data_IF_724990380334
#
_entry.id   IF_724990380334
#
_cell.length_a   1.000
_cell.length_b   1.000
_cell.length_c   1.000
_cell.angle_alpha   90.00
_cell.angle_beta   90.00
_cell.angle_gamma   90.00
#
_symmetry.space_group_name_H-M   'P 1'
#
loop_
_entity.id
_entity.type
_entity.pdbx_description
1 polymer ?
#
# COMPACT_ATOMS: atom_id res chain seq x y z
N UNK A 1 33.37 -31.64 14.69
CA UNK A 1 32.83 -30.36 13.58
C UNK A 1 31.31 -30.46 12.66
N UNK A 2 30.43 -29.88 13.27
CA UNK A 2 28.75 -30.40 12.54
C UNK A 2 29.24 -30.67 10.86
N UNK A 3 28.62 -32.01 10.78
CA UNK A 3 28.56 -32.15 9.75
C UNK A 3 27.77 -31.34 8.68
N UNK A 4 28.32 -30.90 7.57
CA UNK A 4 27.37 -30.36 6.65
C UNK A 4 26.62 -31.17 6.20
N UNK A 5 25.47 -29.93 6.53
CA UNK A 5 24.25 -30.45 5.93
C UNK A 5 23.90 -30.87 4.88
N UNK A 6 23.91 -31.95 4.09
CA UNK A 6 23.77 -32.18 2.30
C UNK A 6 22.08 -32.38 2.40
N UNK A 7 21.44 -31.91 1.26
CA UNK A 7 20.25 -31.48 0.95
C UNK A 7 19.92 -31.95 -0.11
N UNK A 8 21.06 -32.32 -0.88
CA UNK A 8 20.80 -32.33 -2.31
C UNK A 8 19.74 -33.98 -2.93
N UNK A 9 18.78 -32.97 -3.32
CA UNK A 9 17.67 -33.97 -3.84
C UNK A 9 16.22 -33.65 -3.43
N UNK A 10 16.61 -33.11 -2.07
CA UNK A 10 15.29 -33.03 -1.43
C UNK A 10 14.29 -32.01 -1.76
N UNK A 11 12.93 -31.76 -1.51
CA UNK A 11 11.87 -30.97 -2.03
C UNK A 11 11.58 -30.13 -1.18
N UNK A 12 11.72 -28.79 -1.24
CA UNK A 12 10.58 -28.08 -0.47
C UNK A 12 9.72 -26.85 -0.76
N UNK A 13 8.58 -27.56 -1.18
CA UNK A 13 7.49 -27.16 -1.96
C UNK A 13 7.67 -27.40 -3.59
N UNK A 14 7.73 -26.43 -4.21
CA UNK A 14 8.21 -26.49 -5.65
C UNK A 14 9.84 -26.21 -6.06
N UNK A 15 10.52 -25.89 -4.75
CA UNK A 15 12.12 -26.01 -4.77
C UNK A 15 12.60 -27.58 -5.02
N UNK A 16 13.58 -27.96 -5.76
CA UNK A 16 14.40 -29.41 -5.35
C UNK A 16 15.62 -28.77 -5.37
N UNK A 17 16.34 -29.27 -4.05
CA UNK A 17 17.81 -28.56 -3.99
C UNK A 17 18.39 -29.69 -5.22
N UNK A 18 19.32 -28.52 -6.22
CA UNK A 18 20.79 -29.15 -6.86
C UNK A 18 22.27 -29.10 -6.36
N UNK A 19 22.29 -28.55 -5.83
CA UNK A 19 24.06 -28.15 -5.03
C UNK A 19 23.92 -27.07 -3.67
N UNK A 20 24.77 -27.24 -3.28
CA UNK A 20 25.37 -26.01 -2.39
C UNK A 20 25.52 -24.32 -3.41
N UNK A 21 24.88 -23.47 -2.96
CA UNK A 21 25.32 -22.30 -3.53
C UNK A 21 26.20 -21.50 -2.82
N UNK A 22 26.42 -20.20 -3.50
CA UNK A 22 27.21 -19.37 -2.72
C UNK A 22 26.59 -18.79 -1.52
N UNK A 23 27.63 -18.97 0.05
CA UNK A 23 27.27 -18.88 1.19
C UNK A 23 26.90 -17.21 1.21
N UNK A 24 26.12 -16.90 1.72
CA UNK A 24 25.07 -15.34 2.27
C UNK A 24 25.46 -15.14 3.71
N UNK A 25 26.86 -14.59 4.05
CA UNK A 25 27.76 -14.26 5.25
C UNK A 25 27.34 -15.55 5.84
N UNK A 26 26.74 -15.61 7.17
CA UNK A 26 27.13 -16.91 7.73
C UNK A 26 25.78 -18.18 7.43
N UNK A 27 25.54 -17.84 6.19
CA UNK A 27 24.14 -18.26 6.40
C UNK A 27 24.69 -19.52 5.09
N UNK A 28 24.33 -20.60 4.58
CA UNK A 28 24.54 -21.79 3.91
C UNK A 28 23.32 -21.68 2.93
N UNK A 29 23.70 -21.54 1.60
CA UNK A 29 22.52 -21.86 0.76
C UNK A 29 22.83 -22.94 -0.02
N UNK A 30 21.62 -23.22 -0.95
CA UNK A 30 21.24 -24.13 -2.12
C UNK A 30 20.95 -23.59 -3.19
N UNK A 31 21.58 -23.61 -4.64
CA UNK A 31 20.85 -23.97 -5.62
C UNK A 31 19.84 -24.79 -5.88
N UNK A 32 18.80 -23.91 -6.44
CA UNK A 32 17.65 -24.89 -6.31
C UNK A 32 17.20 -24.68 -7.38
N UNK A 33 16.04 -25.64 -8.45
CA UNK A 33 15.64 -26.00 -9.52
C UNK A 33 13.87 -25.72 -8.88
N UNK A 34 13.46 -24.39 -9.52
CA UNK A 34 11.92 -24.28 -9.44
C UNK A 34 11.35 -25.56 -10.13
N UNK A 35 10.30 -25.90 -10.17
CA UNK A 35 9.01 -26.37 -11.08
C UNK A 35 8.76 -25.61 -12.27
N UNK A 36 8.76 -24.69 -12.31
CA UNK A 36 8.49 -23.32 -12.97
C UNK A 36 10.08 -23.64 -13.77
N UNK A 37 10.92 -24.09 -13.95
CA UNK A 37 12.27 -24.52 -14.58
C UNK A 37 13.55 -23.70 -14.14
N UNK A 38 13.17 -22.06 -13.56
CA UNK A 38 13.72 -21.37 -12.69
C UNK A 38 14.52 -22.05 -11.69
N UNK A 39 16.41 -21.64 -11.64
CA UNK A 39 17.07 -21.99 -10.76
C UNK A 39 17.16 -20.79 -9.39
N UNK A 40 17.10 -21.17 -8.73
CA UNK A 40 16.99 -20.28 -7.47
C UNK A 40 17.32 -20.38 -6.11
N UNK A 41 18.83 -19.48 -5.88
CA UNK A 41 19.73 -19.48 -4.63
C UNK A 41 19.02 -19.56 -3.11
N UNK A 42 18.92 -20.18 -2.59
CA UNK A 42 18.29 -20.16 -0.91
C UNK A 42 18.78 -20.66 -0.12
N UNK A 43 18.76 -19.80 0.89
CA UNK A 43 19.00 -20.44 2.86
C UNK A 43 18.47 -21.35 3.24
N UNK A 44 18.94 -22.46 4.00
CA UNK A 44 18.91 -23.67 4.00
C UNK A 44 17.86 -23.51 5.46
N UNK A 45 17.88 -22.43 5.81
CA UNK A 45 16.59 -22.09 6.97
C UNK A 45 15.62 -22.00 6.46
N UNK A 46 15.57 -20.76 5.55
CA UNK A 46 14.68 -20.66 4.83
C UNK A 46 13.41 -21.85 3.84
N UNK A 47 14.31 -22.38 3.32
CA UNK A 47 13.89 -23.93 3.15
C UNK A 47 13.57 -24.99 4.08
N UNK A 48 14.11 -25.34 5.07
CA UNK A 48 13.48 -26.37 6.09
C UNK A 48 12.39 -25.98 6.46
N UNK A 49 12.46 -24.53 7.45
CA UNK A 49 11.18 -23.64 7.71
C UNK A 49 9.67 -23.42 6.56
N UNK A 50 10.06 -23.81 5.23
CA UNK A 50 9.35 -23.71 4.18
C UNK A 50 8.84 -22.11 4.32
N UNK A 51 9.82 -20.84 4.59
CA UNK A 51 9.54 -19.62 4.61
C UNK A 51 9.73 -19.47 2.56
N UNK A 52 10.68 -20.26 2.21
CA UNK A 52 11.01 -20.19 0.44
C UNK A 52 10.05 -21.22 -0.14
N UNK A 53 9.27 -21.34 -0.66
CA UNK A 53 8.05 -22.39 -1.85
C UNK A 53 8.45 -22.41 -2.73
N UNK A 54 9.14 -21.30 -3.64
CA UNK A 54 8.86 -21.14 -5.18
C UNK A 54 10.27 -20.14 -5.34
N UNK A 55 10.70 -20.37 -6.85
CA UNK A 55 11.94 -18.59 -6.79
C UNK A 55 10.90 -17.63 -7.01
N UNK A 56 9.44 -17.08 -6.63
CA UNK A 56 8.57 -16.13 -6.60
C UNK A 56 7.34 -16.54 -7.67
N UNK A 57 7.65 -17.44 -8.34
CA UNK A 57 6.55 -18.18 -9.31
C UNK A 57 5.13 -18.25 -9.07
N UNK A 58 5.23 -18.76 -7.76
CA UNK A 58 3.70 -18.93 -6.76
C UNK A 58 3.03 -17.31 -6.80
N UNK A 59 3.87 -16.19 -6.18
CA UNK A 59 3.33 -14.81 -5.69
C UNK A 59 2.89 -14.29 -7.37
N UNK A 60 3.68 -14.64 -8.85
CA UNK A 60 3.28 -14.29 -10.12
C UNK A 60 2.16 -14.57 -10.37
N UNK A 61 2.24 -15.76 -9.91
CA UNK A 61 0.77 -16.83 -10.41
C UNK A 61 -0.45 -16.30 -9.95
N UNK A 62 -0.46 -16.16 -8.34
CA UNK A 62 -1.30 -15.60 -7.83
C UNK A 62 -1.84 -14.34 -7.92
N UNK A 63 -0.95 -12.99 -8.62
CA UNK A 63 -0.86 -11.64 -8.72
C UNK A 63 -1.58 -11.71 -10.28
N UNK A 64 -1.51 -12.69 -11.10
CA UNK A 64 -1.82 -13.22 -12.65
C UNK A 64 -3.30 -13.50 -12.71
N UNK A 65 -4.41 -14.12 -11.72
CA UNK A 65 -4.84 -14.97 -10.85
C UNK A 65 -6.24 -13.76 -10.85
N UNK A 66 -5.75 -12.68 -9.49
CA UNK A 66 -6.23 -11.57 -9.09
C UNK A 66 -6.75 -10.42 -10.30
N UNK A 67 -5.24 -10.18 -10.88
CA UNK A 67 -5.72 -9.30 -12.76
C UNK A 67 -7.01 -9.91 -13.52
N UNK A 68 -6.77 -11.33 -13.57
CA UNK A 68 -8.01 -11.61 -14.83
C UNK A 68 -8.96 -11.69 -13.78
N UNK A 69 -9.65 -12.20 -12.73
CA UNK A 69 -10.61 -12.10 -11.92
C UNK A 69 -11.41 -10.72 -11.58
N UNK A 70 -10.06 -9.49 -11.70
CA UNK A 70 -11.22 -8.03 -11.44
C UNK A 70 -10.29 -7.22 -12.37
N UNK A 71 -10.40 -7.92 -13.68
CA UNK A 71 -10.42 -7.40 -14.95
C UNK A 71 -11.45 -6.19 -15.32
N UNK A 72 -11.59 -5.09 -14.85
CA UNK A 72 -12.54 -4.25 -15.24
C UNK A 72 -12.98 -4.24 -17.27
N UNK A 73 -14.50 -4.40 -16.77
CA UNK A 73 -14.56 -4.05 -18.31
C UNK A 73 -14.23 -3.50 -19.07
N UNK A 74 -13.98 -4.11 -20.71
CA UNK A 74 -12.94 -3.38 -21.79
C UNK A 74 -13.96 -2.08 -21.71
N UNK A 75 -12.96 -0.79 -21.93
CA UNK A 75 -12.93 0.43 -21.91
C UNK A 75 -13.07 1.26 -20.55
N UNK A 76 -13.54 -0.10 -19.04
CA UNK A 76 -13.40 1.02 -18.03
C UNK A 76 -12.18 1.26 -17.19
N UNK A 77 -11.87 2.68 -17.53
CA UNK A 77 -10.66 2.68 -16.79
C UNK A 77 -11.61 3.61 -15.91
N UNK A 78 -11.76 3.08 -14.82
CA UNK A 78 -12.03 3.77 -13.20
C UNK A 78 -11.32 4.65 -13.14
N UNK A 79 -9.66 5.35 -13.45
CA UNK A 79 -8.63 6.24 -12.49
C UNK A 79 -9.35 7.27 -13.38
N UNK A 80 -9.20 8.55 -11.99
CA UNK A 80 -9.35 9.80 -12.07
C UNK A 80 -8.05 10.34 -12.45
N UNK A 81 -7.06 9.32 -13.70
CA UNK A 81 -5.90 9.89 -14.02
C UNK A 81 -4.90 10.44 -12.56
N UNK A 82 -5.17 10.82 -11.53
CA UNK A 82 -4.40 11.55 -10.46
C UNK A 82 -3.87 11.05 -9.22
N UNK A 83 -4.01 9.66 -9.28
CA UNK A 83 -3.90 8.53 -7.83
C UNK A 83 -2.82 8.85 -7.12
N UNK A 84 -1.63 9.51 -7.74
CA UNK A 84 -0.47 9.58 -7.51
C UNK A 84 0.06 11.02 -6.81
N UNK A 85 -1.46 12.02 -6.94
CA UNK A 85 -1.49 13.57 -6.98
C UNK A 85 -1.55 13.85 -5.60
N UNK A 86 -0.80 14.78 -4.91
CA UNK A 86 -0.92 15.19 -3.85
C UNK A 86 -2.62 15.57 -3.38
N UNK A 87 -3.06 16.01 -4.23
CA UNK A 87 -4.90 16.44 -3.16
C UNK A 87 -5.71 15.45 -3.63
N UNK A 88 -5.30 14.08 -4.45
CA UNK A 88 -5.95 12.53 -3.92
C UNK A 88 -5.42 12.48 -2.79
N UNK A 89 -3.98 12.24 -2.68
CA UNK A 89 -3.81 11.97 -1.15
C UNK A 89 -4.36 12.80 -0.41
N UNK A 90 -4.44 13.90 -0.42
CA UNK A 90 -5.18 15.12 0.94
C UNK A 90 -7.06 14.44 1.04
N UNK A 91 -7.15 14.48 -0.23
CA UNK A 91 -8.59 13.62 -0.04
C UNK A 91 -8.92 12.37 0.58
N UNK A 92 -7.79 11.75 0.49
CA UNK A 92 -7.87 10.05 1.34
C UNK A 92 -7.87 10.67 2.58
N UNK A 93 -6.87 10.90 2.91
CA UNK A 93 -6.41 11.96 4.87
C UNK A 93 -7.31 12.18 5.32
N UNK A 94 -8.16 13.39 4.67
CA UNK A 94 -9.38 13.52 4.79
C UNK A 94 -10.40 12.54 4.98
N UNK A 95 -10.83 11.37 4.31
CA UNK A 95 -11.90 10.50 4.71
C UNK A 95 -11.43 9.42 5.70
N UNK A 96 -10.03 9.02 5.76
CA UNK A 96 -9.18 8.83 7.13
C UNK A 96 -9.67 8.92 8.17
N UNK A 97 -9.62 10.79 8.36
CA UNK A 97 -9.84 11.25 9.52
C UNK A 97 -10.86 11.03 10.01
N UNK A 98 -11.67 11.12 8.61
CA UNK A 98 -13.53 11.48 9.54
C UNK A 98 -14.43 9.80 9.62
N UNK A 99 -13.26 9.03 8.71
CA UNK A 99 -14.14 7.43 8.91
C UNK A 99 -14.07 6.46 9.45
N UNK A 100 -12.20 6.38 9.53
CA UNK A 100 -11.11 5.52 10.49
C UNK A 100 -11.86 5.62 11.84
N UNK A 101 -12.46 4.73 12.36
CA UNK A 101 -12.26 4.44 14.15
C UNK A 101 -11.62 3.68 14.63
N UNK A 102 -11.16 2.94 14.08
CA UNK A 102 -9.49 2.42 14.70
C UNK A 102 -8.16 3.55 14.82
N UNK A 103 -8.64 4.50 14.02
CA UNK A 103 -7.38 5.54 14.30
C UNK A 103 -7.08 6.44 15.73
N UNK A 104 -6.18 5.97 16.33
CA UNK A 104 -5.81 6.93 17.68
C UNK A 104 -6.60 8.69 17.68
N UNK A 105 -6.34 9.07 16.15
CA UNK A 105 -7.06 10.47 16.57
C UNK A 105 -8.33 10.40 15.86
N UNK A 106 -9.12 9.50 16.11
CA UNK A 106 -10.68 9.61 15.51
C UNK A 106 -11.56 10.46 16.32
N UNK A 107 -11.70 10.51 17.29
CA UNK A 107 -11.79 11.40 18.37
C UNK A 107 -11.62 12.48 18.08
N UNK A 108 -10.40 13.38 17.27
CA UNK A 108 -10.58 14.59 16.96
C UNK A 108 -11.30 14.88 15.79
N UNK A 109 -11.65 13.74 15.33
CA UNK A 109 -12.48 14.50 13.60
C UNK A 109 -13.38 13.91 14.00
N UNK A 110 -13.55 12.37 13.01
CA UNK A 110 -15.20 11.59 13.21
C UNK A 110 -15.51 11.28 14.51
N UNK A 111 -15.02 10.75 15.15
CA UNK A 111 -15.69 11.06 16.78
C UNK A 111 -16.06 11.82 17.57
N UNK A 112 -16.07 13.53 16.68
CA UNK A 112 -16.67 14.56 17.16
C UNK A 112 -17.63 15.15 16.16
N UNK A 113 -18.19 14.09 15.48
CA UNK A 113 -19.24 14.10 14.57
C UNK A 113 -19.17 15.05 13.38
N UNK A 114 -17.66 15.73 13.18
CA UNK A 114 -17.06 16.06 11.84
C UNK A 114 -17.35 15.39 10.31
N UNK A 115 -17.85 15.34 9.71
CA UNK A 115 -18.69 14.87 8.77
C UNK A 115 -18.06 15.20 7.09
N UNK A 116 -18.27 14.87 6.18
CA UNK A 116 -17.55 14.72 4.20
C UNK A 116 -19.02 15.19 4.01
N UNK A 117 -19.00 16.21 3.36
CA UNK A 117 -20.46 16.41 2.30
C UNK A 117 -20.54 15.00 1.39
N UNK A 118 -21.33 15.00 0.73
CA UNK A 118 -21.96 13.55 0.24
C UNK A 118 -21.15 13.26 -1.06
N UNK A 119 -20.79 14.74 -1.68
CA UNK A 119 -20.25 14.78 -3.16
C UNK A 119 -18.62 14.47 -2.79
N UNK A 120 -18.47 14.94 -1.97
CA UNK A 120 -16.53 14.53 -2.23
C UNK A 120 -16.34 13.21 -1.13
N UNK A 121 -17.44 12.53 -0.39
CA UNK A 121 -17.71 11.31 0.08
C UNK A 121 -17.20 10.62 -1.70
N UNK A 122 -18.03 10.38 -2.15
CA UNK A 122 -18.38 10.04 -3.16
C UNK A 122 -17.64 9.73 -4.41
N UNK A 123 -16.94 10.49 -4.72
CA UNK A 123 -15.87 11.24 -5.92
C UNK A 123 -14.88 12.20 -5.63
N UNK A 124 -13.60 11.77 -5.94
CA UNK A 124 -12.51 12.76 -5.48
C UNK A 124 -12.77 13.79 -7.33
N UNK A 125 -13.23 13.84 -8.12
CA UNK A 125 -13.51 14.49 -9.06
C UNK A 125 -14.23 15.77 -8.72
N UNK A 126 -15.64 15.48 -7.79
CA UNK A 126 -16.32 16.54 -7.56
C UNK A 126 -15.31 17.28 -5.93
N UNK A 127 -14.59 17.11 -5.71
CA UNK A 127 -13.64 17.21 -4.56
C UNK A 127 -12.49 18.16 -4.88
N UNK A 128 -12.12 17.80 -6.27
CA UNK A 128 -11.37 18.27 -7.06
C UNK A 128 -11.50 19.08 -8.21
N UNK A 129 -12.94 19.40 -8.41
CA UNK A 129 -13.28 20.33 -8.97
C UNK A 129 -13.74 21.64 -7.94
N UNK A 130 -14.09 21.32 -6.71
CA UNK A 130 -14.04 23.02 -5.87
C UNK A 130 -12.79 23.16 -4.93
N UNK A 131 -11.65 22.24 -5.21
CA UNK A 131 -10.70 22.35 -4.48
C UNK A 131 -9.31 23.29 -5.61
N UNK A 132 -9.44 22.58 -6.63
CA UNK A 132 -8.25 22.37 -7.41
C UNK A 132 -7.41 22.37 -7.18
N UNK A 133 -5.86 22.46 -7.85
CA UNK A 133 -4.94 22.06 -7.95
C UNK A 133 -4.09 22.76 -6.14
N UNK A 134 -3.16 21.82 -5.72
CA UNK A 134 -2.55 22.58 -4.55
C UNK A 134 -1.65 23.26 -4.34
N UNK A 135 -2.07 24.29 -4.16
CA UNK A 135 -1.35 25.65 -4.39
C UNK A 135 0.67 25.40 -4.22
N UNK A 136 1.14 24.65 -3.13
CA UNK A 136 2.39 24.39 -3.20
C UNK A 136 2.90 22.91 -1.90
N UNK A 137 3.67 22.51 -2.36
CA UNK A 137 3.84 21.59 -1.35
C UNK A 137 3.83 22.00 0.58
N UNK A 138 3.57 22.90 0.03
CA UNK A 138 3.58 23.67 1.75
C UNK A 138 2.02 24.03 2.28
N UNK A 139 1.54 23.51 1.63
CA UNK A 139 -0.02 23.83 1.57
C UNK A 139 -0.48 22.59 1.72
N UNK A 140 -1.46 22.11 2.89
CA UNK A 140 -2.73 21.23 2.88
C UNK A 140 -4.05 21.67 3.01
N UNK A 141 -4.49 20.35 3.19
CA UNK A 141 -6.41 20.83 2.98
C UNK A 141 -6.57 21.07 4.82
N UNK A 142 -6.61 22.48 5.14
CA UNK A 142 -7.28 22.64 5.88
C UNK A 142 -9.12 23.02 5.67
N UNK A 143 -9.53 23.16 7.36
CA UNK A 143 -11.30 23.93 7.52
C UNK A 143 -10.98 25.22 8.33
N UNK A 144 -11.73 26.38 7.37
CA UNK A 144 -11.78 27.31 7.57
C UNK A 144 -12.67 27.78 9.70
N UNK A 145 -13.39 26.91 9.29
CA UNK A 145 -13.95 26.71 10.80
C UNK A 145 -13.74 25.06 11.21
N UNK A 146 -13.02 24.73 12.64
CA UNK A 146 -12.11 23.44 13.30
C UNK A 146 -13.50 22.52 13.46
N UNK A 147 -14.58 23.50 14.02
CA UNK A 147 -16.12 22.46 14.31
C UNK A 147 -17.03 22.41 13.57
N UNK A 148 -16.83 22.87 11.80
CA UNK A 148 -17.63 22.69 10.54
C UNK A 148 -17.21 21.55 10.13
N UNK A 149 -17.84 20.81 8.97
CA UNK A 149 -17.45 19.62 8.19
C UNK A 149 -16.90 19.73 7.23
N UNK A 150 -15.62 18.90 6.70
CA UNK A 150 -15.31 19.23 5.09
C UNK A 150 -16.24 19.32 4.00
N UNK A 151 -16.20 20.79 3.55
CA UNK A 151 -17.29 21.02 2.67
C UNK A 151 -16.62 22.62 1.64
N UNK A 152 -17.18 22.60 0.31
CA UNK A 152 -16.19 23.54 -0.08
C UNK A 152 -16.13 24.80 0.23
N UNK A 153 -17.82 25.32 0.99
CA UNK A 153 -17.33 26.77 1.59
C UNK A 153 -16.31 26.55 3.08
N UNK A 154 -16.18 25.61 3.43
CA UNK A 154 -15.29 25.88 4.94
C UNK A 154 -14.16 24.88 4.51
N UNK A 155 -13.44 24.50 3.41
CA UNK A 155 -12.23 24.06 3.21
C UNK A 155 -11.35 24.58 2.12
N UNK A 156 -9.99 25.07 2.83
CA UNK A 156 -9.09 25.68 1.95
C UNK A 156 -8.10 24.70 1.70
N UNK A 157 -6.93 25.23 0.61
CA UNK A 157 -5.61 24.78 0.92
C UNK A 157 -4.84 26.09 1.85
N UNK A 158 -4.63 25.55 2.76
CA UNK A 158 -3.36 26.48 3.88
C UNK A 158 -2.54 25.62 4.41
N UNK A 159 -1.23 27.29 4.14
CA UNK A 159 0.07 26.76 4.86
C UNK A 159 -0.01 26.60 6.35
N UNK A 160 1.23 25.48 7.16
CA UNK A 160 0.56 25.50 8.39
C UNK A 160 1.06 26.91 9.17
N UNK A 161 1.98 28.09 8.99
CA UNK A 161 1.27 28.89 9.24
C UNK A 161 -0.35 29.60 9.77
N UNK A 162 -0.79 29.37 8.68
CA UNK A 162 -1.98 29.70 8.41
C UNK A 162 -3.40 28.64 8.97
N UNK A 163 -2.92 27.28 9.24
CA UNK A 163 -3.71 26.18 9.99
C UNK A 163 -3.37 26.54 11.42
N UNK A 164 -2.14 27.07 11.98
CA UNK A 164 -1.71 27.37 12.91
C UNK A 164 -2.58 28.77 14.17
N UNK A 165 -2.88 29.64 13.27
CA UNK A 165 -3.63 30.89 13.23
C UNK A 165 -5.15 30.47 13.42
N UNK A 166 -5.65 29.16 12.62
CA UNK A 166 -7.04 29.08 12.89
C UNK A 166 -6.72 27.75 14.28
N UNK A 167 -6.31 27.79 15.00
CA UNK A 167 -6.08 26.81 16.34
C UNK A 167 -7.31 27.30 17.42
N UNK A 168 -8.76 26.45 17.77
CA UNK A 168 -9.13 26.92 18.84
C UNK A 168 -8.49 25.79 19.76
#
# INVERSE_FOLDING_TARGET
MPNAIDVTGDRYGRLVALRRGPNKGRRTTWACLCDCGNEHNVDLDSLRHGLTKSCGCLHSEAARKMITRNRPPEGARFSHGMSDSPEYSSWCAMKKRCLNPNSIRYERWGGRGIKICPQWLSSFETFYADMGDRPSPAHSLDRRDNDGNYEPRNCRWATHKEQRNNRS
#
